data_IF_323923916454
#
_entry.id   IF_323923916454
#
_cell.length_a   1.000
_cell.length_b   1.000
_cell.length_c   1.000
_cell.angle_alpha   90.00
_cell.angle_beta   90.00
_cell.angle_gamma   90.00
#
_symmetry.space_group_name_H-M   'P 1'
#
loop_
_entity.id
_entity.type
_entity.pdbx_description
1 polymer ?
#
# COMPACT_ATOMS: atom_id res chain seq x y z
N UNK A 1 21.70 -7.24 1.98
CA UNK A 1 20.56 -7.77 1.58
C UNK A 1 20.04 -7.98 2.06
N UNK A 2 19.59 -8.36 3.27
CA UNK A 2 18.81 -9.45 4.61
C UNK A 2 17.83 -9.43 4.52
N UNK A 3 17.95 -11.23 3.83
CA UNK A 3 16.66 -11.56 3.48
C UNK A 3 15.79 -11.86 5.09
N UNK A 4 15.64 -11.14 5.52
CA UNK A 4 14.69 -11.21 7.19
C UNK A 4 12.94 -11.73 6.62
N UNK A 5 12.92 -13.28 6.83
CA UNK A 5 11.83 -13.99 6.78
C UNK A 5 10.68 -13.64 7.80
N UNK A 6 9.62 -12.57 7.67
CA UNK A 6 8.59 -11.77 8.26
C UNK A 6 7.45 -12.33 7.90
N UNK A 7 7.03 -13.65 8.50
CA UNK A 7 4.84 -13.90 8.69
C UNK A 7 4.73 -12.37 9.50
N UNK A 8 3.54 -12.68 8.86
CA UNK A 8 3.05 -11.16 9.25
C UNK A 8 1.83 -10.86 10.29
N UNK A 9 2.41 -9.99 11.02
CA UNK A 9 1.59 -9.49 12.44
C UNK A 9 0.47 -8.18 12.10
N UNK A 10 -0.91 -8.43 12.80
CA UNK A 10 -2.04 -7.41 12.84
C UNK A 10 -2.59 -6.57 11.57
N UNK A 11 -3.65 -7.32 11.37
CA UNK A 11 -4.97 -6.66 10.12
C UNK A 11 -4.18 -6.12 9.17
N UNK A 12 -2.79 -7.22 8.24
CA UNK A 12 -2.84 -6.62 6.76
C UNK A 12 -4.01 -7.80 6.13
N UNK A 13 -5.10 -6.86 5.72
CA UNK A 13 -6.32 -7.67 5.16
C UNK A 13 -6.01 -8.18 3.41
N UNK A 14 -5.42 -9.30 3.80
CA UNK A 14 -5.34 -9.97 2.40
C UNK A 14 -6.61 -10.20 1.57
N UNK A 15 -7.03 -9.35 0.66
CA UNK A 15 -7.83 -9.58 0.27
C UNK A 15 -7.99 -10.20 -1.39
N UNK A 16 -8.06 -12.27 -0.49
CA UNK A 16 -8.31 -12.58 -1.96
C UNK A 16 -9.60 -13.28 -1.52
N UNK A 17 -10.34 -13.43 -3.18
CA UNK A 17 -11.27 -14.01 -3.45
C UNK A 17 -12.41 -13.47 -2.70
N UNK A 18 -12.33 -12.17 -2.10
CA UNK A 18 -13.16 -11.43 -0.82
C UNK A 18 -14.05 -11.96 0.50
N UNK A 19 -12.95 -13.01 0.66
CA UNK A 19 -12.63 -13.87 2.17
C UNK A 19 -11.38 -12.56 3.34
N UNK A 20 -11.49 -12.78 3.76
CA UNK A 20 -10.58 -11.72 5.18
C UNK A 20 -10.33 -13.43 5.83
N UNK A 21 -8.69 -13.05 6.38
CA UNK A 21 -8.05 -14.37 6.42
C UNK A 21 -7.08 -13.55 7.29
N UNK A 22 -7.20 -14.28 9.03
CA UNK A 22 -6.42 -13.43 9.76
C UNK A 22 -4.87 -14.25 9.62
N UNK A 23 -3.88 -13.14 10.13
CA UNK A 23 -2.37 -14.00 10.22
C UNK A 23 -1.64 -13.56 11.53
N UNK A 24 -1.39 -14.73 12.50
CA UNK A 24 -0.39 -14.25 13.60
C UNK A 24 1.14 -14.56 13.50
N UNK A 25 1.90 -13.85 13.83
CA UNK A 25 3.41 -13.60 14.60
C UNK A 25 3.40 -14.25 15.74
N UNK A 26 3.91 -15.17 16.10
CA UNK A 26 4.90 -15.75 17.18
C UNK A 26 6.11 -15.29 17.95
N UNK A 27 7.13 -15.52 16.38
CA UNK A 27 8.18 -15.26 16.34
C UNK A 27 9.27 -14.79 15.31
N UNK A 28 9.75 -13.85 15.43
CA UNK A 28 10.60 -13.42 14.86
C UNK A 28 12.32 -13.79 14.99
N UNK A 29 12.75 -14.09 13.55
CA UNK A 29 14.61 -14.58 13.77
C UNK A 29 14.90 -12.90 12.58
N UNK A 30 16.13 -12.41 13.46
CA UNK A 30 16.59 -11.17 12.57
C UNK A 30 18.31 -11.85 12.58
N UNK A 31 18.97 -10.96 12.28
CA UNK A 31 20.23 -10.88 12.36
C UNK A 31 20.66 -9.98 12.74
N UNK A 32 20.96 -9.43 14.05
CA UNK A 32 22.27 -8.78 14.47
C UNK A 32 23.39 -7.94 13.54
N UNK A 33 23.86 -6.81 14.11
CA UNK A 33 25.22 -6.36 13.40
C UNK A 33 25.91 -7.23 12.49
N UNK A 34 26.10 -8.17 14.09
CA UNK A 34 27.64 -9.24 13.91
C UNK A 34 27.58 -10.74 12.73
N UNK A 35 26.09 -10.32 12.37
CA UNK A 35 25.52 -11.48 11.64
C UNK A 35 24.81 -12.60 12.44
N UNK A 36 25.26 -12.62 13.35
CA UNK A 36 24.45 -13.81 14.32
C UNK A 36 22.97 -13.91 14.37
N UNK A 37 22.53 -15.18 14.43
CA UNK A 37 21.06 -14.68 14.11
C UNK A 37 19.98 -14.43 15.91
N UNK A 38 19.19 -13.38 16.02
CA UNK A 38 18.58 -13.68 17.33
C UNK A 38 17.21 -13.60 17.21
N UNK A 39 16.45 -14.58 18.07
CA UNK A 39 14.92 -15.01 18.24
C UNK A 39 14.74 -14.07 19.14
N UNK A 40 13.97 -13.35 18.27
CA UNK A 40 13.12 -12.10 19.17
C UNK A 40 11.27 -12.99 19.76
N UNK A 41 11.22 -12.38 20.72
CA UNK A 41 9.69 -13.30 21.43
C UNK A 41 8.91 -12.36 22.20
N UNK A 42 8.98 -10.70 22.80
CA UNK A 42 9.09 -9.98 23.32
C UNK A 42 7.85 -9.14 22.00
N UNK A 43 6.86 -9.26 22.33
CA UNK A 43 5.40 -8.97 22.19
C UNK A 43 5.68 -7.11 21.31
N UNK A 44 6.16 -6.53 22.63
CA UNK A 44 6.80 -5.37 21.95
C UNK A 44 7.57 -5.28 21.05
N UNK A 45 9.32 -5.87 20.99
CA UNK A 45 9.89 -5.82 20.49
C UNK A 45 9.50 -6.45 18.70
N UNK A 46 8.78 -7.90 19.01
CA UNK A 46 8.21 -8.04 17.89
C UNK A 46 7.55 -7.29 16.75
N UNK A 47 6.35 -6.07 17.48
CA UNK A 47 5.75 -5.18 16.66
C UNK A 47 6.34 -4.22 16.15
N UNK A 48 7.40 -3.60 16.95
CA UNK A 48 8.75 -2.81 16.44
C UNK A 48 9.05 -3.26 15.57
N UNK A 49 9.61 -4.34 15.12
CA UNK A 49 10.21 -4.85 13.58
C UNK A 49 9.36 -5.26 12.69
N UNK A 50 8.32 -5.60 13.13
CA UNK A 50 7.02 -5.65 12.13
C UNK A 50 7.08 -4.61 11.35
N UNK A 51 6.50 -3.85 12.35
CA UNK A 51 6.32 -2.47 12.13
C UNK A 51 7.37 -2.10 10.81
N UNK A 52 8.39 -2.07 11.60
CA UNK A 52 10.09 -1.76 10.86
C UNK A 52 10.28 -2.24 9.06
N UNK A 53 10.01 -3.93 9.24
CA UNK A 53 9.94 -4.40 8.43
C UNK A 53 9.20 -3.89 7.52
N UNK A 54 7.83 -3.72 7.29
CA UNK A 54 6.94 -3.95 6.39
C UNK A 54 6.85 -2.16 6.14
N UNK A 55 7.60 -1.42 6.47
CA UNK A 55 7.45 0.26 6.38
C UNK A 55 8.60 0.34 5.30
N UNK A 56 10.01 -0.57 5.18
CA UNK A 56 11.22 -0.31 4.85
C UNK A 56 11.52 -1.78 4.06
N UNK A 57 10.42 -2.81 4.02
CA UNK A 57 10.52 -4.16 2.84
C UNK A 57 9.82 -3.13 1.34
N UNK A 58 9.19 -2.75 1.44
CA UNK A 58 8.71 -1.75 0.19
C UNK A 58 10.14 -0.94 -0.10
N UNK A 59 10.47 -0.94 -0.85
CA UNK A 59 11.95 -0.40 -1.56
C UNK A 59 11.23 0.88 -1.99
N UNK A 60 9.76 0.59 -2.25
CA UNK A 60 9.35 1.83 -3.18
C UNK A 60 9.36 3.03 -2.71
N UNK A 61 10.11 4.12 -2.80
CA UNK A 61 9.74 5.52 -2.58
C UNK A 61 8.57 5.98 -3.67
N UNK A 62 7.82 6.54 -3.23
CA UNK A 62 6.75 7.11 -4.17
C UNK A 62 7.24 8.01 -4.89
N UNK A 63 7.80 7.58 -6.19
CA UNK A 63 7.79 8.34 -7.14
C UNK A 63 6.94 8.20 -8.35
N UNK A 64 7.44 9.24 -9.23
CA UNK A 64 6.35 9.12 -10.65
C UNK A 64 6.87 8.03 -11.25
N UNK A 65 6.06 6.56 -11.39
CA UNK A 65 6.42 5.44 -12.15
C UNK A 65 5.53 5.87 -13.43
N UNK A 66 6.46 5.69 -14.57
CA UNK A 66 5.70 5.78 -15.99
C UNK A 66 4.66 4.43 -15.85
N UNK A 67 3.67 4.73 -16.81
CA UNK A 67 2.45 3.73 -17.07
C UNK A 67 3.22 2.56 -17.93
N UNK A 68 3.57 1.19 -18.10
CA UNK A 68 4.33 0.29 -18.70
C UNK A 68 3.56 -0.42 -19.07
N UNK A 69 3.86 -1.05 -20.75
CA UNK A 69 3.19 -2.68 -21.00
C UNK A 69 2.15 -1.74 -21.54
N UNK A 70 1.12 -3.19 -21.37
CA UNK A 70 -0.65 -2.80 -22.08
C UNK A 70 -1.20 -1.95 -21.62
N UNK A 71 -0.92 -1.51 -20.01
CA UNK A 71 -1.60 -0.32 -19.37
C UNK A 71 -1.84 0.96 -20.11
N UNK A 72 0.19 0.96 -20.58
CA UNK A 72 0.16 2.43 -21.46
C UNK A 72 -0.96 2.57 -22.67
N UNK A 73 -1.57 1.65 -23.23
CA UNK A 73 -2.36 1.73 -24.00
C UNK A 73 -3.62 1.99 -23.98
N UNK A 74 -4.18 1.33 -23.03
CA UNK A 74 -5.59 1.12 -22.14
C UNK A 74 -5.79 2.59 -21.48
N UNK A 75 -5.24 3.31 -20.61
CA UNK A 75 -5.13 4.66 -20.14
C UNK A 75 -4.49 5.62 -21.09
N UNK A 76 -4.60 5.61 -22.39
CA UNK A 76 -4.11 6.70 -23.16
C UNK A 76 -5.40 7.77 -23.49
N UNK A 77 -5.29 8.71 -23.24
CA UNK A 77 -6.41 10.03 -23.54
C UNK A 77 -6.89 9.83 -24.89
N UNK A 78 -8.35 9.55 -24.68
CA UNK A 78 -9.51 9.59 -25.66
C UNK A 78 -9.75 10.38 -26.39
N UNK A 79 -9.36 10.56 -27.61
CA UNK A 79 -9.83 11.97 -28.35
C UNK A 79 -10.82 12.42 -28.33
N UNK A 80 -11.92 11.55 -28.25
CA UNK A 80 -12.97 12.64 -27.90
C UNK A 80 -13.49 12.83 -26.69
N UNK A 81 -12.64 12.53 -25.72
CA UNK A 81 -12.89 12.93 -23.74
C UNK A 81 -11.83 14.29 -24.25
N UNK A 82 -13.01 15.27 -23.28
CA UNK A 82 -12.47 16.61 -23.54
C UNK A 82 -11.29 16.68 -21.68
N UNK A 83 -10.06 16.95 -22.46
CA UNK A 83 -9.02 16.96 -21.52
C UNK A 83 -9.17 18.01 -20.20
N UNK A 84 -10.13 19.04 -20.39
CA UNK A 84 -10.57 19.18 -19.01
C UNK A 84 -11.97 19.26 -18.19
N UNK A 85 -12.47 17.70 -18.54
CA UNK A 85 -13.32 17.16 -17.69
C UNK A 85 -13.25 17.20 -15.85
N UNK A 86 -12.12 17.42 -15.94
CA UNK A 86 -11.87 17.46 -14.40
C UNK A 86 -11.65 18.86 -13.95
N UNK A 87 -11.03 19.92 -14.76
CA UNK A 87 -11.29 21.28 -14.43
C UNK A 87 -11.79 21.77 -13.35
N UNK A 88 -13.24 21.26 -12.85
CA UNK A 88 -14.58 21.63 -11.97
C UNK A 88 -14.55 20.97 -10.70
N UNK A 89 -13.64 20.11 -10.76
CA UNK A 89 -13.75 18.66 -9.83
C UNK A 89 -14.18 19.67 -7.69
N UNK A 90 -13.01 20.67 -8.19
CA UNK A 90 -12.72 21.82 -6.82
C UNK A 90 -13.81 22.50 -6.65
N UNK A 91 -13.95 22.54 -7.40
CA UNK A 91 -15.30 23.67 -7.46
C UNK A 91 -16.59 23.44 -6.28
N UNK A 92 -16.93 24.25 -5.77
CA UNK A 92 -18.40 24.43 -5.48
C UNK A 92 -19.32 23.98 -5.96
N UNK A 93 -19.99 23.21 -6.01
CA UNK A 93 -21.47 22.72 -6.77
C UNK A 93 -22.29 24.24 -6.74
N UNK A 94 -22.96 24.15 -7.85
CA UNK A 94 -23.72 25.89 -8.37
C UNK A 94 -25.03 25.34 -7.37
N UNK A 95 -26.13 26.90 -7.22
CA UNK A 95 -27.30 26.91 -6.68
C UNK A 95 -28.23 25.88 -7.26
N UNK A 96 -28.27 25.98 -8.71
CA UNK A 96 -28.85 25.41 -9.44
C UNK A 96 -28.55 23.59 -9.45
N UNK A 97 -27.57 23.14 -9.39
CA UNK A 97 -27.14 21.73 -9.07
C UNK A 97 -27.47 21.41 -7.37
N UNK A 98 -27.27 22.74 -6.62
CA UNK A 98 -28.22 22.39 -5.16
C UNK A 98 -29.41 21.94 -5.37
N UNK A 99 -30.34 22.65 -6.14
CA UNK A 99 -31.41 22.46 -6.48
C UNK A 99 -31.95 21.14 -6.84
N UNK A 100 -31.08 20.76 -7.28
CA UNK A 100 -31.69 19.52 -8.39
C UNK A 100 -31.68 17.93 -7.40
N UNK A 101 -30.88 18.22 -6.40
CA UNK A 101 -30.53 17.27 -5.48
C UNK A 101 -31.86 17.09 -4.47
N UNK A 102 -32.70 18.20 -3.88
CA UNK A 102 -33.36 18.27 -2.69
C UNK A 102 -35.29 18.39 -3.46
#
# INVERSE_FOLDING_TARGET
MTKIYILIFRQLILMKNHKLVSISIEKIYKKDHNGNEVLITDEHQMMEETNHHFQTVAGSVNRKKPIQGRWKEQYKPQPHINANIYSSIMDAPSYDEWLDII
#
